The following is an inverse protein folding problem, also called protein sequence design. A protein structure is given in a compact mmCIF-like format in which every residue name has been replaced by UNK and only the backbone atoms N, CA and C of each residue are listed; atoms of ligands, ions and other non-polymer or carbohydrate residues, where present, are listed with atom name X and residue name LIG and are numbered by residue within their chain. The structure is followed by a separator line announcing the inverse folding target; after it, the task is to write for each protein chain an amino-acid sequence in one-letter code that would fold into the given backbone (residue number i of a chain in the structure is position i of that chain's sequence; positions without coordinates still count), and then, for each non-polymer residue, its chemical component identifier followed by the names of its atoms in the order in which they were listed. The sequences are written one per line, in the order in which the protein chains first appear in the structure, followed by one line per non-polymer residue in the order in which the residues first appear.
data_IF_010236316624
#
_entry.id   IF_010236316624
#
_cell.length_a   1.000
_cell.length_b   1.000
_cell.length_c   1.000
_cell.angle_alpha   90.00
_cell.angle_beta   90.00
_cell.angle_gamma   90.00
#
_symmetry.space_group_name_H-M   'P 1'
#
loop_
_entity.id
_entity.type
_entity.pdbx_description
1 polymer ?
#
# COMPACT_ATOMS: atom_id res chain seq x y z
N UNK A 1 18.24 4.30 39.07
CA UNK A 1 19.34 4.23 38.09
C UNK A 1 18.59 4.17 36.95
N UNK A 2 19.15 5.48 35.74
CA UNK A 2 18.67 5.35 35.05
C UNK A 2 19.48 4.43 33.59
N UNK A 3 18.88 4.10 32.99
CA UNK A 3 19.88 2.80 31.87
C UNK A 3 20.94 3.53 31.35
N UNK A 4 21.81 2.24 31.33
CA UNK A 4 23.02 2.74 31.03
C UNK A 4 23.92 2.31 29.80
N UNK A 5 22.40 2.25 29.32
CA UNK A 5 22.62 1.27 27.91
C UNK A 5 21.33 1.78 27.11
N UNK A 6 21.46 1.13 25.84
CA UNK A 6 20.08 1.14 24.64
C UNK A 6 18.98 -0.09 24.96
N UNK A 7 18.17 0.79 25.65
CA UNK A 7 17.00 -0.63 25.29
C UNK A 7 16.47 -1.02 24.69
N UNK A 8 16.58 -0.24 23.29
CA UNK A 8 15.83 -1.11 21.92
C UNK A 8 16.69 -0.77 21.08
N UNK A 9 16.82 -0.96 19.78
CA UNK A 9 17.13 -0.48 18.49
C UNK A 9 15.98 -1.33 17.25
N UNK A 10 15.44 -0.40 16.52
CA UNK A 10 14.60 -0.39 15.67
C UNK A 10 15.68 -0.05 14.48
N UNK A 11 15.80 -0.74 13.13
CA UNK A 11 15.82 0.06 11.97
C UNK A 11 14.62 -0.18 11.09
N UNK A 12 14.40 0.86 9.82
CA UNK A 12 13.49 0.39 9.21
C UNK A 12 14.01 -0.26 7.16
N UNK A 13 15.32 -0.96 7.67
CA UNK A 13 16.49 -1.18 6.73
C UNK A 13 15.68 -2.84 6.23
N UNK A 14 15.73 -3.28 5.21
CA UNK A 14 15.37 -4.50 4.65
C UNK A 14 15.92 -5.73 5.35
N UNK A 15 17.07 -5.01 6.29
CA UNK A 15 17.94 -6.40 6.94
C UNK A 15 17.25 -7.26 7.99
N UNK A 16 17.22 -8.73 7.60
CA UNK A 16 16.27 -9.37 7.64
C UNK A 16 17.11 -11.04 8.53
N UNK A 17 18.17 -10.81 8.30
CA UNK A 17 19.53 -11.94 8.82
C UNK A 17 19.82 -11.50 10.12
N UNK A 18 18.86 -11.02 11.35
CA UNK A 18 18.36 -10.57 12.87
C UNK A 18 19.79 -10.43 13.15
N UNK A 19 19.20 -9.75 14.51
CA UNK A 19 20.34 -8.59 15.09
C UNK A 19 20.19 -7.42 14.48
N UNK A 20 20.85 -6.33 15.48
CA UNK A 20 21.43 -4.57 14.69
C UNK A 20 21.73 -4.95 13.38
N UNK A 21 21.25 -3.88 12.48
CA UNK A 21 22.15 -3.86 11.27
C UNK A 21 23.16 -3.03 11.68
N UNK A 22 23.86 -2.75 10.32
CA UNK A 22 24.84 -1.89 10.33
C UNK A 22 24.70 -0.58 10.16
N UNK A 23 23.33 -0.15 9.78
CA UNK A 23 22.92 1.21 10.28
C UNK A 23 22.76 1.43 11.63
N UNK A 24 21.93 0.75 12.95
CA UNK A 24 21.74 0.63 14.15
C UNK A 24 23.73 1.02 14.15
N UNK A 25 24.19 -0.09 14.27
CA UNK A 25 25.93 0.65 14.69
C UNK A 25 26.16 1.57 13.95
N UNK A 26 26.35 1.93 12.71
CA UNK A 26 26.70 3.32 12.21
C UNK A 26 26.05 4.65 13.06
N UNK A 27 24.63 4.48 13.24
CA UNK A 27 24.53 6.00 13.71
C UNK A 27 24.51 5.66 15.95
N UNK A 28 25.43 4.32 15.98
CA UNK A 28 25.32 4.22 17.18
C UNK A 28 26.81 4.98 17.57
N UNK A 29 27.55 4.60 16.83
CA UNK A 29 28.67 4.71 16.22
C UNK A 29 29.24 6.51 16.37
N UNK A 30 28.09 6.65 15.28
CA UNK A 30 27.91 8.83 15.19
C UNK A 30 27.68 9.05 16.43
N UNK A 31 26.55 8.64 17.28
CA UNK A 31 26.21 9.46 18.15
C UNK A 31 27.18 9.52 19.42
N UNK A 32 28.18 8.36 19.72
CA UNK A 32 29.15 7.96 20.59
C UNK A 32 30.47 9.43 19.76
N UNK A 33 30.81 9.27 18.94
CA UNK A 33 32.01 9.87 18.32
C UNK A 33 31.86 11.36 18.18
N UNK A 34 30.86 11.93 17.86
CA UNK A 34 30.23 13.30 17.48
C UNK A 34 28.41 12.99 17.37
N UNK A 35 28.12 13.47 18.57
CA UNK A 35 26.85 13.52 19.23
C UNK A 35 26.23 14.45 18.28
N UNK A 36 26.68 15.71 18.89
CA UNK A 36 26.10 17.03 18.16
C UNK A 36 25.74 16.76 16.58
N UNK A 37 26.32 15.98 15.83
CA UNK A 37 25.88 15.80 14.57
C UNK A 37 24.34 15.35 14.31
N UNK A 38 23.71 14.58 15.60
CA UNK A 38 22.32 14.14 15.37
C UNK A 38 21.78 15.34 16.26
N UNK A 39 20.79 15.39 15.17
CA UNK A 39 19.65 16.49 15.90
C UNK A 39 18.06 15.92 15.91
N UNK A 40 18.02 16.21 17.42
CA UNK A 40 17.03 15.79 18.02
C UNK A 40 15.12 17.15 16.58
N UNK A 41 14.50 16.35 16.59
CA UNK A 41 13.43 17.00 16.20
C UNK A 41 12.85 17.28 16.85
N UNK A 42 12.24 16.72 17.92
CA UNK A 42 11.28 17.15 19.15
C UNK A 42 10.43 18.62 19.41
N UNK A 43 12.27 19.17 19.74
CA UNK A 43 12.11 20.44 20.34
C UNK A 43 11.61 21.26 19.25
N UNK A 44 11.80 20.89 17.81
CA UNK A 44 11.52 22.00 16.86
C UNK A 44 10.11 21.54 16.73
N UNK A 45 9.75 20.65 16.75
CA UNK A 45 8.31 19.90 16.69
C UNK A 45 7.06 20.56 17.37
N UNK A 46 7.33 21.15 18.87
CA UNK A 46 7.13 21.52 19.72
C UNK A 46 7.00 22.66 19.81
N UNK A 47 8.00 23.42 19.29
CA UNK A 47 8.42 25.15 18.77
C UNK A 47 7.09 25.45 17.51
N UNK A 48 7.13 24.60 16.61
CA UNK A 48 6.03 24.94 15.05
C UNK A 48 4.68 24.18 15.40
N UNK A 49 4.96 23.46 16.60
CA UNK A 49 3.38 22.83 17.00
C UNK A 49 2.73 24.67 17.78
N UNK A 50 3.25 25.35 18.47
CA UNK A 50 2.61 25.95 19.09
C UNK A 50 2.81 27.31 18.11
N UNK A 51 2.69 27.48 16.95
CA UNK A 51 2.88 28.29 16.23
C UNK A 51 1.50 28.79 14.94
N UNK A 52 1.05 29.87 14.92
CA UNK A 52 -0.16 30.16 14.24
C UNK A 52 0.05 29.57 13.21
N UNK A 53 -1.12 29.68 12.13
CA UNK A 53 -1.08 28.82 10.73
C UNK A 53 -0.22 29.74 9.85
N UNK A 54 -0.71 30.85 10.62
CA UNK A 54 -0.08 32.11 9.15
C UNK A 54 1.81 32.26 9.21
N UNK A 55 2.04 31.99 10.21
CA UNK A 55 3.71 31.82 10.31
C UNK A 55 3.97 30.18 9.94
N UNK A 56 3.58 29.41 10.13
CA UNK A 56 4.20 27.84 9.37
C UNK A 56 3.86 28.38 8.02
N UNK A 57 2.66 28.76 7.23
CA UNK A 57 2.79 29.07 5.63
C UNK A 57 3.98 29.61 5.35
N UNK A 58 4.61 31.03 6.14
CA UNK A 58 5.07 31.92 5.72
C UNK A 58 6.50 30.68 6.55
N UNK A 59 6.70 30.00 7.15
CA UNK A 59 8.17 29.03 7.34
C UNK A 59 8.15 28.20 5.81
N UNK A 60 7.28 27.71 5.60
CA UNK A 60 7.11 26.64 4.01
C UNK A 60 7.56 27.56 2.66
N UNK A 61 6.98 28.86 2.87
CA UNK A 61 7.09 29.33 1.70
C UNK A 61 9.11 30.40 1.86
N UNK A 62 9.59 30.57 3.00
CA UNK A 62 10.85 30.37 2.93
C UNK A 62 11.64 28.96 2.71
N UNK A 63 11.22 28.15 3.14
CA UNK A 63 11.92 26.75 3.10
C UNK A 63 11.95 26.41 1.60
N UNK A 64 10.82 27.02 0.55
CA UNK A 64 10.76 26.49 -0.66
C UNK A 64 11.68 27.55 -1.64
N UNK A 65 11.73 28.80 -0.90
CA UNK A 65 12.67 29.37 -1.72
C UNK A 65 14.38 28.89 -1.37
N UNK A 66 14.89 29.04 -0.37
CA UNK A 66 16.21 27.94 0.11
C UNK A 66 16.30 26.51 -0.87
N UNK A 67 15.42 25.94 -0.66
CA UNK A 67 14.93 24.48 -1.51
C UNK A 67 13.77 24.19 -2.31
N UNK A 68 13.75 25.08 -3.67
CA UNK A 68 13.09 24.71 -4.55
C UNK A 68 12.57 22.70 -4.76
N UNK A 69 13.24 22.81 -4.53
CA UNK A 69 13.02 20.85 -5.09
C UNK A 69 12.37 20.35 -4.44
N UNK A 70 11.84 20.62 -3.00
CA UNK A 70 10.82 20.71 -1.87
C UNK A 70 9.43 21.08 -2.79
N UNK A 71 9.46 22.08 -3.48
CA UNK A 71 8.19 22.15 -3.80
C UNK A 71 7.45 21.08 -4.11
N UNK A 72 7.40 20.24 -5.27
CA UNK A 72 6.56 18.72 -5.00
C UNK A 72 6.56 18.63 -4.22
N UNK A 73 6.69 17.96 -2.92
CA UNK A 73 6.96 17.25 -1.71
C UNK A 73 6.23 18.00 -1.10
N UNK A 74 6.11 19.54 -0.77
CA UNK A 74 4.70 20.07 -0.30
C UNK A 74 3.86 20.51 -0.76
N UNK A 75 3.79 20.24 -1.97
CA UNK A 75 2.29 20.39 -3.21
C UNK A 75 1.78 19.10 -2.55
N UNK A 76 2.12 17.77 -2.47
CA UNK A 76 1.64 16.21 -2.73
C UNK A 76 1.07 16.54 -1.18
N UNK A 77 1.80 17.20 -0.08
CA UNK A 77 1.30 17.70 1.49
C UNK A 77 0.06 18.59 1.59
N UNK A 78 0.45 19.58 0.62
CA UNK A 78 -1.09 20.38 0.74
C UNK A 78 -2.29 20.29 -0.44
N UNK A 79 -2.18 19.33 -0.94
CA UNK A 79 -3.28 18.64 -2.20
C UNK A 79 -3.69 17.74 -1.33
N UNK A 80 -3.65 17.12 -0.01
CA UNK A 80 -4.00 16.69 0.97
C UNK A 80 -5.82 16.92 1.30
N UNK A 81 -7.25 17.20 1.17
CA UNK A 81 -8.06 17.71 1.33
C UNK A 81 -8.23 17.58 2.73
N UNK A 82 -7.83 19.01 3.29
CA UNK A 82 -8.17 18.90 5.02
C UNK A 82 -10.06 19.07 5.25
N UNK A 83 -10.96 18.00 5.49
CA UNK A 83 -12.51 18.02 5.75
C UNK A 83 -12.96 18.51 4.12
N UNK A 84 -13.61 17.08 3.46
CA UNK A 84 -14.56 17.78 2.52
C UNK A 84 -15.60 16.13 2.37
N UNK A 85 -16.90 16.46 2.16
CA UNK A 85 -17.75 15.72 2.78
C UNK A 85 -18.06 14.49 1.99
N UNK A 86 -18.79 13.70 2.56
CA UNK A 86 -19.35 12.25 2.13
C UNK A 86 -19.80 12.35 0.52
N UNK A 87 -19.16 12.43 -0.45
CA UNK A 87 -19.43 11.30 -1.77
C UNK A 87 -17.99 11.51 -3.08
N UNK A 88 -17.98 10.55 -3.42
CA UNK A 88 -16.90 10.12 -4.82
C UNK A 88 -15.83 9.92 -3.82
N UNK A 89 -15.37 8.36 -3.54
CA UNK A 89 -13.78 7.74 -3.35
C UNK A 89 -13.37 7.56 -4.23
N UNK A 90 -14.03 7.48 -5.95
CA UNK A 90 -13.47 7.28 -7.06
C UNK A 90 -12.69 8.08 -7.60
N UNK A 91 -13.13 9.56 -7.62
CA UNK A 91 -12.43 10.14 -7.84
C UNK A 91 -10.73 10.50 -7.24
N UNK A 92 -11.01 9.96 -5.86
CA UNK A 92 -9.69 10.42 -5.19
C UNK A 92 -8.71 9.23 -5.45
N UNK A 93 -9.41 7.79 -6.10
CA UNK A 93 -8.33 6.92 -6.79
C UNK A 93 -7.74 7.47 -7.63
N UNK A 94 -8.25 8.09 -8.70
CA UNK A 94 -7.56 8.71 -9.50
C UNK A 94 -6.59 9.95 -9.41
N UNK A 95 -6.73 10.50 -8.70
CA UNK A 95 -6.14 11.63 -7.70
C UNK A 95 -4.69 11.20 -7.11
N UNK A 96 -4.77 10.31 -6.51
CA UNK A 96 -3.85 9.32 -6.07
C UNK A 96 -2.47 8.08 -7.05
N UNK A 97 -3.69 7.96 -8.13
CA UNK A 97 -3.19 7.07 -9.31
C UNK A 97 -2.04 8.52 -9.87
N UNK A 98 -2.61 9.58 -10.49
CA UNK A 98 -1.82 10.90 -10.99
C UNK A 98 -0.54 11.40 -9.86
N UNK A 99 -0.58 11.05 -8.71
CA UNK A 99 0.57 11.34 -7.93
C UNK A 99 1.38 10.04 -8.03
N UNK A 100 1.17 8.91 -7.93
CA UNK A 100 2.17 7.98 -7.59
C UNK A 100 2.57 7.87 -9.16
N UNK A 101 1.74 8.15 -10.27
CA UNK A 101 2.57 7.94 -11.77
C UNK A 101 3.69 9.27 -12.02
N UNK A 102 3.43 10.35 -11.21
CA UNK A 102 4.76 11.23 -10.92
C UNK A 102 5.82 10.73 -10.34
N UNK A 103 5.55 9.32 -9.31
CA UNK A 103 6.86 8.95 -8.95
C UNK A 103 7.32 7.98 -9.53
N UNK A 104 6.76 7.33 -10.05
CA UNK A 104 7.63 5.99 -11.26
C UNK A 104 7.83 6.97 -12.37
N UNK A 105 7.68 7.85 -13.07
CA UNK A 105 8.53 8.71 -14.15
C UNK A 105 9.36 9.45 -12.96
N UNK A 106 9.81 9.92 -12.09
CA UNK A 106 10.69 10.75 -11.43
C UNK A 106 11.64 9.66 -11.24
N UNK A 107 11.30 8.82 -10.49
CA UNK A 107 12.20 8.10 -9.15
C UNK A 107 12.49 6.75 -10.00
N UNK A 108 11.93 6.14 -10.76
CA UNK A 108 11.57 5.07 -11.48
C UNK A 108 12.51 4.77 -12.79
N UNK A 109 13.37 5.28 -13.14
CA UNK A 109 14.01 5.26 -14.76
C UNK A 109 15.43 5.07 -14.38
N UNK A 110 15.92 5.61 -12.84
CA UNK A 110 17.24 5.49 -12.86
C UNK A 110 17.54 5.25 -11.57
N UNK A 111 18.68 3.62 -11.94
CA UNK A 111 19.27 3.19 -10.14
C UNK A 111 19.21 3.38 -9.12
N UNK A 112 19.81 4.57 -9.12
CA UNK A 112 20.35 5.76 -7.88
C UNK A 112 19.18 6.36 -7.28
N UNK A 113 18.02 6.51 -7.99
CA UNK A 113 16.56 7.13 -7.55
C UNK A 113 15.86 6.21 -6.87
N UNK A 114 15.74 4.83 -6.91
CA UNK A 114 15.26 3.63 -6.38
C UNK A 114 14.36 4.21 -4.86
N UNK A 115 15.62 4.01 -4.37
CA UNK A 115 16.05 4.29 -3.01
C UNK A 115 14.38 5.84 -2.90
N UNK A 116 15.02 6.56 -3.02
CA UNK A 116 13.74 7.77 -3.10
C UNK A 116 12.37 7.51 -3.50
N UNK A 117 12.39 6.83 -4.37
CA UNK A 117 10.91 6.27 -5.30
C UNK A 117 10.40 4.99 -4.15
N UNK A 118 10.97 4.15 -3.77
CA UNK A 118 10.58 3.55 -2.14
C UNK A 118 10.07 4.56 -1.19
N UNK A 119 11.09 5.34 -0.81
CA UNK A 119 10.59 6.38 0.36
C UNK A 119 9.14 6.65 0.01
N UNK A 120 8.98 7.72 -1.20
CA UNK A 120 7.97 8.18 -1.63
C UNK A 120 6.39 7.47 -1.68
N UNK A 121 7.04 6.10 -1.80
CA UNK A 121 5.32 5.28 -1.75
C UNK A 121 4.99 4.70 -0.30
N UNK A 122 6.35 4.30 0.16
CA UNK A 122 5.85 4.01 1.49
C UNK A 122 5.54 5.48 2.61
N UNK A 123 5.90 6.27 2.48
CA UNK A 123 4.68 7.49 2.65
C UNK A 123 3.47 7.76 2.70
N UNK A 124 3.14 7.16 1.39
CA UNK A 124 1.69 6.81 0.82
C UNK A 124 1.54 5.74 1.80
N UNK A 125 1.38 4.66 1.70
CA UNK A 125 1.16 3.93 2.74
C UNK A 125 1.33 4.08 4.07
N UNK A 126 1.98 4.37 4.88
CA UNK A 126 2.22 4.99 6.14
C UNK A 126 0.70 5.64 6.37
N UNK A 127 0.38 6.60 5.46
CA UNK A 127 -0.71 7.76 5.35
C UNK A 127 -1.87 6.91 5.13
N UNK A 128 -1.66 5.84 4.56
CA UNK A 128 -3.66 5.49 4.42
C UNK A 128 -3.24 4.67 6.04
N UNK A 129 -2.31 3.53 5.99
CA UNK A 129 -2.67 2.98 7.66
C UNK A 129 -2.45 3.98 8.65
N UNK A 130 -2.43 5.33 9.09
CA UNK A 130 -2.97 6.25 9.56
C UNK A 130 -4.23 6.49 9.42
N UNK A 131 -4.88 6.76 8.27
CA UNK A 131 -6.44 7.02 8.05
C UNK A 131 -7.25 5.97 8.13
N UNK A 132 -6.53 4.69 8.14
CA UNK A 132 -7.34 3.84 8.48
C UNK A 132 -7.39 3.40 10.44
N UNK A 133 -6.14 3.94 11.06
CA UNK A 133 -6.92 3.80 12.15
C UNK A 133 -7.50 4.75 12.46
N UNK A 134 -7.65 6.00 11.86
CA UNK A 134 -8.36 6.92 11.93
C UNK A 134 -9.99 6.96 12.07
N UNK A 135 -10.35 5.62 11.45
CA UNK A 135 -11.64 5.38 11.18
C UNK A 135 -11.83 5.63 9.51
N UNK A 136 -11.29 6.49 8.95
CA UNK A 136 -11.35 6.75 7.51
C UNK A 136 -11.01 5.96 6.58
N UNK A 137 -11.51 4.38 6.39
CA UNK A 137 -11.09 2.95 6.12
C UNK A 137 -11.29 3.37 4.42
N UNK A 138 -12.55 4.24 3.69
CA UNK A 138 -12.30 4.10 2.46
C UNK A 138 -11.36 4.70 1.69
N UNK A 139 -10.95 6.06 2.38
CA UNK A 139 -9.59 7.01 1.80
C UNK A 139 -8.56 6.05 1.86
N UNK A 140 -8.05 5.55 3.29
CA UNK A 140 -7.25 4.53 3.28
C UNK A 140 -6.89 3.47 1.88
N UNK A 141 -8.59 2.73 1.90
CA UNK A 141 -8.61 1.67 0.91
C UNK A 141 -7.87 2.28 -0.28
N UNK A 142 -8.36 3.15 -1.10
CA UNK A 142 -8.49 3.87 -2.14
C UNK A 142 -6.82 4.62 -2.87
N UNK A 143 -5.77 4.46 -1.46
CA UNK A 143 -4.74 5.02 -1.38
C UNK A 143 -3.97 4.03 -1.90
N UNK A 144 -4.39 2.67 -0.64
CA UNK A 144 -3.39 1.43 -0.90
C UNK A 144 -3.82 0.61 -2.33
N UNK A 145 -5.22 0.99 -3.33
CA UNK A 145 -5.90 0.36 -4.40
C UNK A 145 -5.22 1.34 -5.13
N UNK A 146 -4.80 2.51 -5.19
CA UNK A 146 -4.06 3.11 -5.43
C UNK A 146 -2.43 2.60 -6.06
N UNK A 147 -1.75 2.74 -5.44
CA UNK A 147 -0.15 2.19 -4.95
C UNK A 147 -0.24 0.75 -5.43
N UNK A 148 -1.03 -0.30 -5.21
CA UNK A 148 -1.02 -1.87 -5.57
C UNK A 148 -1.39 -1.67 -7.14
N UNK A 149 -2.52 -0.95 -7.84
CA UNK A 149 -2.41 -0.88 -8.97
C UNK A 149 -1.33 -0.29 -9.82
N UNK A 150 -1.05 1.10 -9.32
CA UNK A 150 0.21 1.29 -10.16
C UNK A 150 1.47 0.86 -10.39
N UNK A 151 1.51 0.71 -8.79
CA UNK A 151 3.12 -0.46 -9.23
C UNK A 151 2.68 -1.96 -9.88
N UNK A 152 1.75 -2.65 -10.14
CA UNK A 152 1.56 -3.82 -11.04
C UNK A 152 1.82 -3.31 -12.22
N UNK A 153 0.83 -1.87 -12.65
CA UNK A 153 1.10 -1.30 -13.89
C UNK A 153 2.58 -1.05 -14.81
N UNK A 154 3.09 -0.04 -13.35
CA UNK A 154 4.59 -0.02 -13.70
C UNK A 154 5.93 -0.70 -13.96
N UNK A 155 5.09 -2.32 -12.93
CA UNK A 155 6.14 -3.35 -12.68
C UNK A 155 7.05 -4.25 -14.49
N UNK A 156 6.68 -3.86 -15.61
CA UNK A 156 7.01 -4.41 -16.46
C UNK A 156 8.29 -3.55 -16.76
N UNK A 157 8.38 -2.26 -16.71
CA UNK A 157 8.82 -0.95 -17.29
C UNK A 157 9.92 -0.50 -16.15
N UNK A 158 9.83 -1.31 -14.92
CA UNK A 158 10.66 -0.99 -14.38
C UNK A 158 11.86 -2.20 -13.99
N UNK A 159 13.35 -1.96 -13.78
CA UNK A 159 14.23 -3.04 -13.15
C UNK A 159 14.13 -3.25 -11.74
N UNK A 160 13.29 -2.97 -10.77
CA UNK A 160 13.77 -3.12 -9.33
C UNK A 160 11.88 -3.98 -9.14
N UNK A 161 11.84 -5.05 -9.71
CA UNK A 161 11.24 -6.44 -10.11
C UNK A 161 10.61 -6.83 -8.64
N UNK A 162 11.77 -7.39 -7.61
CA UNK A 162 11.45 -7.66 -6.36
C UNK A 162 10.79 -6.93 -5.38
N UNK A 163 11.86 -5.57 -5.65
CA UNK A 163 11.49 -4.24 -4.49
C UNK A 163 9.68 -3.89 -4.88
N UNK A 164 9.28 -3.84 -6.24
CA UNK A 164 8.09 -3.43 -6.15
C UNK A 164 7.05 -5.15 -6.17
N UNK A 165 7.48 -5.98 -6.26
CA UNK A 165 6.53 -7.44 -5.58
C UNK A 165 5.86 -7.19 -4.34
N UNK A 166 7.54 -7.55 -3.44
CA UNK A 166 7.38 -6.79 -1.77
C UNK A 166 6.83 -5.83 -1.56
N UNK A 167 6.90 -4.83 -2.05
CA UNK A 167 5.97 -3.42 -1.65
C UNK A 167 4.36 -3.59 -2.14
N UNK A 168 4.10 -4.45 -3.26
CA UNK A 168 2.57 -5.05 -3.38
C UNK A 168 1.88 -5.43 -2.18
N UNK A 169 3.11 -6.47 -1.81
CA UNK A 169 2.70 -7.76 -0.79
C UNK A 169 2.36 -6.88 0.47
N UNK A 170 3.09 -6.05 0.65
CA UNK A 170 2.89 -5.40 2.09
C UNK A 170 1.66 -4.38 1.74
N UNK A 171 1.31 -3.32 0.81
CA UNK A 171 0.08 -2.85 0.44
C UNK A 171 -1.22 -4.00 0.48
N UNK A 172 -0.92 -5.03 -0.28
CA UNK A 172 -2.18 -5.86 -0.05
C UNK A 172 -2.23 -6.35 1.39
N UNK A 173 -1.25 -6.85 2.16
CA UNK A 173 -1.97 -6.56 4.02
C UNK A 173 -2.40 -5.71 4.40
N UNK A 174 -1.46 -4.41 4.03
CA UNK A 174 -2.46 -3.10 4.89
C UNK A 174 -3.84 -3.31 4.78
N UNK A 175 -4.50 -3.15 3.02
CA UNK A 175 -5.29 -3.35 2.12
C UNK A 175 -6.70 -4.24 3.23
N UNK A 176 -6.02 -5.47 3.41
CA UNK A 176 -6.82 -6.62 3.83
C UNK A 176 -6.99 -6.42 5.56
N UNK A 177 -6.27 -6.07 6.32
CA UNK A 177 -6.49 -5.10 7.80
C UNK A 177 -7.42 -4.30 7.76
N UNK A 178 -6.79 -3.13 6.97
CA UNK A 178 -7.86 -1.86 6.98
C UNK A 178 -9.13 -2.74 6.52
N UNK A 179 -9.41 -2.88 5.78
CA UNK A 179 -11.12 -3.90 4.63
C UNK A 179 -11.57 -4.22 5.98
N UNK A 180 -10.55 -5.19 6.33
CA UNK A 180 -11.75 -6.25 7.59
C UNK A 180 -12.19 -5.28 8.73
N UNK A 181 -11.82 -4.76 9.14
CA UNK A 181 -12.26 -3.47 10.44
C UNK A 181 -13.27 -2.68 9.86
N UNK A 182 -13.09 -2.38 8.45
CA UNK A 182 -14.07 -1.10 7.76
C UNK A 182 -15.63 -1.66 7.67
N UNK A 183 -16.31 -0.94 8.19
CA UNK A 183 -17.48 -0.95 7.93
C UNK A 183 -18.45 -1.28 6.38
N UNK A 184 -19.40 -2.43 6.61
CA UNK A 184 -19.43 -2.74 4.95
C UNK A 184 -19.82 -1.38 4.27
N UNK A 185 -19.29 -1.39 2.88
CA UNK A 185 -20.01 -0.33 1.99
C UNK A 185 -19.12 -0.20 1.04
N UNK A 186 -20.25 -0.25 -0.05
CA UNK A 186 -20.30 -0.54 -1.86
C UNK A 186 -18.77 0.11 -2.23
N UNK A 187 -18.15 1.24 -1.84
CA UNK A 187 -16.86 1.44 -1.78
C UNK A 187 -16.21 0.05 -2.24
N UNK A 188 -15.91 -0.70 -0.65
CA UNK A 188 -14.76 -2.08 -0.29
C UNK A 188 -15.52 -2.87 -1.23
N UNK A 189 -16.75 -2.65 -1.41
CA UNK A 189 -16.99 -3.89 -2.90
C UNK A 189 -16.12 -3.58 -3.86
N UNK A 190 -16.45 -2.00 -4.52
CA UNK A 190 -15.89 -2.07 -5.84
C UNK A 190 -13.88 -1.80 -5.92
N UNK A 191 -13.82 -1.91 -4.72
CA UNK A 191 -12.04 -1.49 -4.69
C UNK A 191 -11.72 -3.18 -4.60
N UNK A 192 -12.59 -4.34 -3.99
CA UNK A 192 -12.02 -5.52 -4.09
C UNK A 192 -12.12 -6.50 -5.79
N UNK A 193 -13.19 -5.56 -6.18
CA UNK A 193 -13.86 -5.72 -7.90
C UNK A 193 -12.62 -5.39 -8.21
N UNK A 194 -12.04 -4.01 -8.14
CA UNK A 194 -10.85 -3.66 -9.41
C UNK A 194 -9.44 -4.33 -8.77
N UNK A 195 -9.58 -4.98 -7.76
CA UNK A 195 -8.06 -5.71 -7.46
C UNK A 195 -8.43 -7.47 -8.23
N UNK A 196 -9.94 -7.56 -8.39
CA UNK A 196 -9.63 -9.20 -9.43
C UNK A 196 -9.71 -8.31 -10.58
N UNK A 197 -9.87 -7.18 -11.23
CA UNK A 197 -9.76 -7.02 -12.36
C UNK A 197 -8.52 -7.04 -12.44
N UNK A 198 -7.64 -6.14 -11.78
CA UNK A 198 -6.16 -6.23 -11.82
C UNK A 198 -5.29 -7.32 -11.92
N UNK A 199 -6.05 -8.56 -11.22
CA UNK A 199 -5.30 -9.95 -11.34
C UNK A 199 -5.64 -10.80 -12.84
N UNK A 200 -6.57 -10.34 -13.65
CA UNK A 200 -6.50 -10.44 -14.91
C UNK A 200 -5.43 -9.73 -16.27
N UNK A 201 -4.97 -8.72 -15.95
CA UNK A 201 -4.32 -7.54 -16.18
C UNK A 201 -2.67 -8.03 -16.14
N UNK A 202 -2.69 -8.20 -14.65
CA UNK A 202 -1.37 -8.06 -14.29
C UNK A 202 -0.49 -9.23 -15.05
N UNK A 203 1.32 -9.18 -14.50
CA UNK A 203 1.96 -10.10 -15.17
C UNK A 203 1.70 -11.01 -14.35
N UNK A 204 1.71 -12.40 -14.83
CA UNK A 204 1.46 -13.82 -13.94
C UNK A 204 2.01 -13.90 -12.15
N UNK A 205 3.25 -13.19 -11.66
CA UNK A 205 3.84 -12.84 -10.48
C UNK A 205 2.82 -12.59 -9.56
N UNK A 206 1.75 -11.56 -9.90
CA UNK A 206 0.75 -10.77 -8.81
C UNK A 206 -0.02 -11.41 -8.75
N UNK A 207 -0.74 -12.32 -9.67
CA UNK A 207 -2.14 -12.89 -10.00
C UNK A 207 -2.46 -13.59 -8.84
N UNK A 208 -1.52 -14.57 -7.97
CA UNK A 208 -1.55 -15.49 -6.57
C UNK A 208 -1.80 -14.49 -5.49
N UNK A 209 -0.76 -13.19 -5.37
CA UNK A 209 -1.43 -12.58 -4.52
C UNK A 209 -2.56 -11.79 -4.51
N UNK A 210 -2.66 -10.94 -5.12
CA UNK A 210 -4.05 -10.42 -5.76
C UNK A 210 -5.58 -11.52 -5.19
N UNK A 211 -5.48 -12.47 -6.01
CA UNK A 211 -5.82 -13.73 -5.62
C UNK A 211 -6.15 -14.14 -3.95
N UNK A 212 -5.21 -14.40 -3.88
CA UNK A 212 -4.70 -14.92 -2.00
C UNK A 212 -5.33 -13.60 -1.16
N UNK A 213 -5.32 -12.60 -1.13
CA UNK A 213 -5.65 -11.73 -0.58
C UNK A 213 -7.11 -11.16 -0.90
N UNK A 214 -8.04 -11.15 -1.98
CA UNK A 214 -9.18 -11.43 -1.73
C UNK A 214 -10.09 -12.54 -1.62
N UNK A 215 -9.52 -13.82 -1.32
CA UNK A 215 -10.08 -14.76 -0.65
C UNK A 215 -10.02 -14.98 0.48
N UNK A 216 -8.93 -14.27 0.96
CA UNK A 216 -8.67 -13.82 2.80
C UNK A 216 -10.01 -12.88 3.28
N UNK A 217 -10.52 -12.49 2.58
CA UNK A 217 -10.92 -10.98 2.62
C UNK A 217 -12.71 -11.46 2.67
N UNK A 218 -12.45 -12.56 1.35
CA UNK A 218 -14.26 -13.32 1.71
C UNK A 218 -13.73 -14.41 3.29
N UNK A 219 -12.79 -14.44 3.43
CA UNK A 219 -13.14 -15.18 4.55
C UNK A 219 -13.48 -14.66 5.80
N UNK A 220 -12.77 -13.46 6.00
CA UNK A 220 -12.48 -12.72 6.96
C UNK A 220 -13.63 -12.09 7.62
N UNK A 221 -14.24 -11.72 6.07
CA UNK A 221 -15.71 -10.26 6.41
C UNK A 221 -17.30 -11.28 6.07
N UNK A 222 -17.80 -10.94 7.08
CA UNK A 222 -19.27 -11.44 6.44
C UNK A 222 -19.62 -10.50 5.22
N UNK A 223 -19.33 -9.63 4.85
CA UNK A 223 -19.62 -9.21 3.47
C UNK A 223 -20.54 -10.29 2.75
N UNK A 224 -21.61 -10.02 3.07
CA UNK A 224 -22.68 -10.86 2.27
C UNK A 224 -22.63 -10.91 0.42
N UNK A 225 -22.43 -9.71 0.14
CA UNK A 225 -22.55 -9.89 -1.11
C UNK A 225 -20.70 -9.96 -1.67
N UNK A 226 -19.43 -9.93 -1.06
CA UNK A 226 -18.54 -10.10 -1.81
C UNK A 226 -18.03 -11.18 -2.46
N UNK A 227 -18.55 -12.52 -1.68
CA UNK A 227 -18.34 -14.04 -2.44
C UNK A 227 -18.79 -13.66 -3.88
N UNK A 228 -20.46 -13.21 -4.11
CA UNK A 228 -21.28 -13.57 -5.04
C UNK A 228 -20.95 -12.68 -6.08
N UNK A 229 -20.06 -11.44 -5.55
CA UNK A 229 -20.22 -10.14 -7.06
C UNK A 229 -18.57 -10.91 -7.19
N UNK A 230 -17.44 -11.72 -6.97
CA UNK A 230 -15.95 -11.66 -7.14
C UNK A 230 -16.38 -13.59 -8.00
N UNK A 231 -17.25 -14.39 -7.71
CA UNK A 231 -17.75 -15.55 -8.73
C UNK A 231 -18.57 -14.72 -9.62
N UNK A 232 -19.31 -13.77 -9.76
CA UNK A 232 -19.96 -13.21 -11.01
C UNK A 232 -18.71 -12.17 -12.04
N UNK A 233 -17.40 -11.66 -11.47
CA UNK A 233 -16.99 -11.07 -12.22
C UNK A 233 -16.23 -12.17 -12.54
N UNK A 234 -15.50 -13.26 -12.04
CA UNK A 234 -14.58 -14.54 -12.39
C UNK A 234 -15.31 -14.79 -13.51
N UNK A 235 -16.81 -15.36 -13.83
CA UNK A 235 -17.24 -15.51 -14.68
C UNK A 235 -17.39 -15.00 -15.55
N UNK A 236 -17.41 -13.75 -15.73
CA UNK A 236 -17.80 -13.39 -16.75
C UNK A 236 -16.44 -12.68 -17.62
N UNK A 237 -15.39 -12.53 -16.77
CA UNK A 237 -13.96 -12.00 -17.56
C UNK A 237 -13.68 -13.55 -18.15
N UNK A 238 -13.84 -15.19 -18.13
CA UNK A 238 -13.59 -16.36 -17.87
C UNK A 238 -12.28 -16.87 -17.50
N UNK A 239 -11.81 -17.72 -16.97
CA UNK A 239 -10.74 -18.36 -16.59
C UNK A 239 -10.24 -18.67 -17.80
N UNK A 240 -10.78 -18.85 -18.78
CA UNK A 240 -9.74 -19.17 -20.03
C UNK A 240 -8.59 -18.03 -20.78
N UNK A 241 -9.15 -17.08 -19.91
CA UNK A 241 -8.53 -15.72 -20.53
C UNK A 241 -7.29 -15.16 -19.27
N UNK A 242 -7.13 -15.77 -17.92
CA UNK A 242 -6.53 -15.94 -16.63
C UNK A 242 -5.47 -15.92 -17.25
N UNK A 243 -4.76 -15.31 -16.77
CA UNK A 243 -2.66 -14.88 -17.29
C UNK A 243 -2.13 -15.87 -15.42
N UNK A 244 -2.86 -16.74 -15.30
CA UNK A 244 -2.57 -17.62 -14.05
C UNK A 244 -3.58 -18.30 -13.68
N UNK A 245 -4.52 -19.33 -14.29
CA UNK A 245 -5.65 -20.27 -14.13
C UNK A 245 -5.36 -20.49 -13.24
N UNK A 246 -4.91 -21.56 -12.62
CA UNK A 246 -4.48 -21.91 -11.34
C UNK A 246 -4.81 -21.36 -10.34
N UNK A 247 -4.43 -20.07 -10.18
CA UNK A 247 -4.67 -18.90 -8.88
C UNK A 247 -6.28 -18.74 -9.12
N UNK A 248 -6.67 -18.17 -10.22
CA UNK A 248 -8.09 -17.80 -10.06
C UNK A 248 -9.35 -19.33 -10.12
N UNK A 249 -8.98 -20.10 -10.17
CA UNK A 249 -9.57 -21.44 -9.74
C UNK A 249 -9.43 -21.47 -8.31
N UNK A 250 -8.66 -21.84 -8.03
CA UNK A 250 -8.23 -21.67 -6.62
C UNK A 250 -9.01 -20.48 -5.67
N UNK A 251 -9.01 -19.44 -6.33
CA UNK A 251 -9.75 -18.66 -5.10
C UNK A 251 -11.41 -18.95 -5.51
N UNK A 252 -11.83 -19.30 -6.57
CA UNK A 252 -13.03 -20.08 -6.99
C UNK A 252 -13.79 -21.16 -5.88
N UNK A 253 -12.25 -22.18 -5.67
CA UNK A 253 -12.65 -23.42 -5.27
C UNK A 253 -12.69 -22.86 -3.95
N UNK A 254 -12.45 -21.76 -2.95
CA UNK A 254 -12.16 -21.55 -1.92
C UNK A 254 -13.54 -20.59 -1.84
N UNK A 255 -14.34 -19.99 -2.51
CA UNK A 255 -15.65 -19.45 -2.71
C UNK A 255 -16.62 -20.45 -2.43
N UNK A 256 -16.27 -21.47 -3.11
CA UNK A 256 -17.37 -22.54 -3.20
C UNK A 256 -17.11 -23.18 -2.08
N UNK A 257 -16.34 -23.57 -1.52
CA UNK A 257 -16.30 -23.98 0.24
C UNK A 257 -17.16 -23.87 0.80
N UNK A 258 -16.73 -21.95 1.08
CA UNK A 258 -17.34 -21.16 2.11
C UNK A 258 -18.56 -21.47 1.68
N UNK A 259 -19.13 -21.36 0.70
CA UNK A 259 -20.45 -20.98 0.44
C UNK A 259 -21.37 -22.25 0.56
N UNK A 260 -20.60 -23.64 0.85
CA UNK A 260 -21.27 -25.09 1.19
C UNK A 260 -21.12 -25.58 -0.02
N UNK A 261 -21.12 -25.07 -1.18
CA UNK A 261 -21.33 -25.52 -2.59
C UNK A 261 -20.79 -26.68 -2.94
N UNK A 262 -21.00 -28.03 -2.53
CA UNK A 262 -19.97 -29.29 -2.39
C UNK A 262 -20.01 -29.74 -3.89
N UNK A 263 -21.01 -30.15 -4.40
CA UNK A 263 -21.38 -30.13 -5.96
C UNK A 263 -20.16 -29.09 -7.31
N UNK A 264 -20.47 -28.18 -6.91
CA UNK A 264 -19.69 -27.19 -7.84
C UNK A 264 -17.97 -27.11 -7.40
N UNK A 265 -18.10 -27.13 -6.04
CA UNK A 265 -16.67 -27.71 -5.51
C UNK A 265 -15.91 -28.80 -6.71
N UNK A 266 -16.74 -29.80 -6.48
CA UNK A 266 -16.07 -31.51 -6.93
C UNK A 266 -15.99 -31.18 -8.70
N UNK A 267 -17.25 -30.66 -9.02
CA UNK A 267 -17.22 -30.46 -10.61
C UNK A 267 -15.96 -29.43 -11.18
N UNK A 268 -15.47 -28.50 -10.77
CA UNK A 268 -14.34 -28.23 -10.63
C UNK A 268 -13.27 -28.49 -10.40
N UNK A 269 -12.90 -28.83 -9.09
CA UNK A 269 -11.83 -29.81 -9.08
C UNK A 269 -11.51 -30.79 -10.30
N UNK A 270 -12.54 -31.49 -10.67
CA UNK A 270 -12.52 -32.87 -11.76
C UNK A 270 -12.33 -31.92 -13.09
N UNK A 271 -12.75 -31.24 -13.08
CA UNK A 271 -12.30 -30.96 -14.57
C UNK A 271 -11.11 -30.19 -15.15
N UNK A 272 -10.25 -29.56 -13.61
CA UNK A 272 -8.78 -29.27 -13.31
C UNK A 272 -8.25 -30.53 -13.38
N UNK A 273 -8.49 -31.68 -12.87
CA UNK A 273 -7.42 -32.77 -12.63
C UNK A 273 -7.30 -33.56 -14.84
N UNK A 274 -7.99 -33.55 -15.10
CA UNK A 274 -8.33 -33.78 -16.48
C UNK A 274 -7.23 -33.00 -17.61
N UNK A 275 -7.07 -31.97 -17.36
CA UNK A 275 -6.47 -31.16 -18.21
C UNK A 275 -4.68 -30.95 -17.76
#
# INVERSE_FOLDING_TARGET
MAPTGIATANCSCLYDWGGDCKHIVALLLTYVNAPDTILSLEPLFATLEAQPKSSLLQIISELLKYAPELAPIVQAYSDIPGTLQESESLPLVAVYQEQINSIFRDSFTEQHQFDRGFTQLEVLQQKAELLGQQGEAEHALSILLALIHQSVVHYSDTSQKNGLLEFVEECLISFAEIAVDAPESVTILEHCRMLLRLSFDAEQVFTPLLTSSLAELCWRQEIADLPVAIEQDLMEQGLDKSPDRQAHVQLLLTLYFQAGRTEDYRRLAQSEEEE
#
